data_IF_217270960468
#
_entry.id   IF_217270960468
#
_cell.length_a   1.000
_cell.length_b   1.000
_cell.length_c   1.000
_cell.angle_alpha   90.00
_cell.angle_beta   90.00
_cell.angle_gamma   90.00
#
_symmetry.space_group_name_H-M   'P 1'
#
loop_
_entity.id
_entity.type
_entity.pdbx_description
1 polymer ?
#
# COMPACT_ATOMS: atom_id res chain seq x y z
N UNK A 1 -10.96 14.36 -0.04
CA UNK A 1 -10.08 14.71 -1.20
C UNK A 1 -9.74 13.54 -1.95
N UNK A 2 -10.01 14.13 -3.39
CA UNK A 2 -10.01 13.10 -4.68
C UNK A 2 -8.20 12.58 -4.71
N UNK A 3 -7.38 13.05 -4.19
CA UNK A 3 -6.44 13.23 -4.09
C UNK A 3 -5.41 11.89 -3.39
N UNK A 4 -5.86 11.81 -2.40
CA UNK A 4 -5.42 11.14 -1.29
C UNK A 4 -5.02 9.62 -1.65
N UNK A 5 -5.65 8.65 -2.84
CA UNK A 5 -4.98 7.62 -3.38
C UNK A 5 -4.11 8.25 -3.47
N UNK A 6 -3.23 9.09 -4.45
CA UNK A 6 -2.17 9.97 -4.75
C UNK A 6 -1.41 10.03 -3.71
N UNK A 7 -1.10 10.65 -2.74
CA UNK A 7 -1.01 11.19 -1.72
C UNK A 7 -0.16 9.75 -0.88
N UNK A 8 -1.13 9.05 -0.74
CA UNK A 8 -0.76 7.58 -0.09
C UNK A 8 -0.13 6.89 -0.90
N UNK A 9 0.20 6.78 -2.15
CA UNK A 9 1.29 6.33 -3.18
C UNK A 9 2.75 6.93 -3.39
N UNK A 10 2.39 8.47 -3.19
CA UNK A 10 4.07 9.38 -3.19
C UNK A 10 4.30 8.85 -1.67
N UNK A 11 3.63 8.52 -0.73
CA UNK A 11 4.36 8.68 0.46
C UNK A 11 4.80 7.18 0.05
N UNK A 12 3.99 6.30 -0.10
CA UNK A 12 5.12 4.59 0.17
C UNK A 12 6.12 5.14 -1.17
N UNK A 13 5.75 5.79 -2.35
CA UNK A 13 6.82 5.96 -2.96
C UNK A 13 8.50 6.62 -2.51
N UNK A 14 8.50 7.71 -2.12
CA UNK A 14 8.98 8.66 -1.55
C UNK A 14 10.13 7.12 -0.24
N UNK A 15 9.62 6.58 0.42
CA UNK A 15 10.26 5.38 1.25
C UNK A 15 10.68 4.39 0.64
N UNK A 16 9.85 3.49 -0.39
CA UNK A 16 10.17 2.17 -1.02
C UNK A 16 10.51 2.37 -2.32
N UNK A 17 10.75 3.50 -3.38
CA UNK A 17 10.71 3.06 -4.77
C UNK A 17 12.30 3.72 -4.88
N UNK A 18 12.93 3.37 -6.36
CA UNK A 18 14.25 4.02 -6.32
C UNK A 18 14.29 5.21 -6.98
N UNK A 19 12.68 5.24 -7.40
CA UNK A 19 12.83 6.64 -8.29
C UNK A 19 12.66 7.85 -6.78
N UNK A 20 13.25 9.16 -6.93
CA UNK A 20 12.93 10.29 -6.51
C UNK A 20 11.40 11.10 -6.77
N UNK A 21 10.67 11.55 -5.64
CA UNK A 21 9.03 11.81 -5.92
C UNK A 21 9.28 13.21 -6.68
N UNK A 22 10.16 14.11 -6.71
CA UNK A 22 10.39 15.50 -6.90
C UNK A 22 11.24 15.65 -8.58
N UNK A 23 12.14 14.82 -8.62
CA UNK A 23 13.08 14.68 -9.70
C UNK A 23 12.80 13.63 -10.54
N UNK A 24 11.87 12.69 -10.43
CA UNK A 24 11.77 11.92 -11.15
C UNK A 24 13.02 10.37 -11.10
N UNK A 25 14.42 11.17 -11.03
CA UNK A 25 15.84 10.60 -11.42
C UNK A 25 15.87 9.56 -10.14
N UNK A 26 16.56 8.36 -10.21
CA UNK A 26 16.85 7.10 -9.31
C UNK A 26 17.55 7.97 -7.84
N UNK A 27 17.33 7.60 -6.98
CA UNK A 27 17.86 8.43 -5.96
C UNK A 27 19.50 7.42 -5.95
N UNK A 28 20.14 8.34 -5.37
CA UNK A 28 21.26 8.14 -4.34
C UNK A 28 21.72 6.74 -3.79
N UNK A 29 22.49 5.47 -4.24
CA UNK A 29 23.29 4.51 -3.67
C UNK A 29 23.04 4.50 -1.88
N UNK A 30 23.33 5.85 -1.64
CA UNK A 30 23.18 6.06 0.05
C UNK A 30 21.78 6.39 0.45
N UNK A 31 21.29 6.36 -0.29
CA UNK A 31 19.80 6.59 0.22
C UNK A 31 19.22 5.38 0.57
N UNK A 32 19.15 4.82 1.85
CA UNK A 32 18.42 3.40 2.16
C UNK A 32 16.87 3.32 1.71
N UNK A 33 16.35 2.72 0.86
CA UNK A 33 15.06 2.09 0.37
C UNK A 33 14.48 1.23 1.27
N UNK A 34 13.28 1.19 1.80
CA UNK A 34 12.20 0.13 2.43
C UNK A 34 12.22 -0.97 1.38
N UNK A 35 11.61 -2.06 2.35
CA UNK A 35 11.53 -3.30 1.71
C UNK A 35 9.67 -3.09 0.96
N UNK A 36 9.77 -3.81 0.20
CA UNK A 36 8.35 -4.16 -0.13
C UNK A 36 7.33 -4.95 0.76
N UNK A 37 8.05 -5.90 1.82
CA UNK A 37 6.87 -5.96 2.91
C UNK A 37 6.46 -4.63 3.71
N UNK A 38 7.72 -3.41 4.28
CA UNK A 38 7.49 -2.27 4.88
C UNK A 38 6.00 -1.47 3.81
N UNK A 39 6.46 -1.47 2.64
CA UNK A 39 4.90 -0.53 1.60
C UNK A 39 3.65 -1.74 2.38
N UNK A 40 3.60 -2.78 2.50
CA UNK A 40 2.63 -4.03 2.81
C UNK A 40 1.93 -3.50 3.80
N UNK A 41 3.10 -2.52 4.99
CA UNK A 41 2.64 -2.62 6.18
C UNK A 41 2.64 -0.54 5.69
N UNK A 42 2.80 -0.55 5.54
CA UNK A 42 2.34 1.30 5.21
C UNK A 42 1.29 1.39 4.64
N UNK A 43 0.78 0.06 3.72
CA UNK A 43 -0.49 0.54 3.27
C UNK A 43 -1.53 -0.10 4.18
N UNK A 44 -0.98 -1.41 5.04
CA UNK A 44 -1.77 -1.68 5.61
C UNK A 44 -2.38 -0.57 7.21
N UNK A 45 -1.40 0.05 7.67
CA UNK A 45 -1.65 1.58 8.37
C UNK A 45 -2.67 2.91 7.79
N UNK A 46 -2.42 2.98 6.88
CA UNK A 46 -3.67 3.84 5.85
C UNK A 46 -4.59 3.09 5.74
N UNK A 47 -4.90 1.64 5.53
CA UNK A 47 -6.33 1.05 4.84
C UNK A 47 -6.98 0.72 7.24
N UNK A 48 -6.32 0.76 7.80
CA UNK A 48 -6.62 0.64 9.13
C UNK A 48 -7.32 1.77 9.47
N UNK A 49 -6.18 2.97 9.65
CA UNK A 49 -6.52 4.28 9.74
C UNK A 49 -7.84 5.09 9.29
N UNK A 50 -8.28 4.77 7.68
CA UNK A 50 -9.22 5.17 7.22
C UNK A 50 -10.47 4.28 7.92
N UNK A 51 -9.86 2.89 7.78
CA UNK A 51 -11.53 1.93 7.98
C UNK A 51 -12.12 1.87 9.34
N UNK A 52 -10.75 2.36 10.41
CA UNK A 52 -11.34 2.27 12.00
C UNK A 52 -11.82 3.46 12.13
N UNK A 53 -10.64 4.29 12.12
CA UNK A 53 -10.70 5.91 12.75
C UNK A 53 -11.46 6.97 12.01
N UNK A 54 -11.27 6.72 10.70
CA UNK A 54 -12.31 7.32 10.25
C UNK A 54 -14.21 7.05 9.45
N UNK A 55 -13.56 6.18 10.01
CA UNK A 55 -15.06 5.14 9.61
C UNK A 55 -15.43 4.67 7.89
N UNK A 56 -14.67 4.92 6.99
CA UNK A 56 -14.83 4.82 5.96
C UNK A 56 -14.86 3.69 5.38
N UNK A 57 -14.48 2.59 6.21
CA UNK A 57 -15.09 1.02 5.94
C UNK A 57 -13.77 0.48 4.79
N UNK A 58 -14.14 -0.85 4.18
CA UNK A 58 -13.13 -1.72 3.39
C UNK A 58 -14.26 -1.22 1.52
N UNK A 59 -14.66 -0.48 1.93
CA UNK A 59 -15.09 0.06 0.32
C UNK A 59 -14.26 0.78 -0.66
N UNK A 60 -13.99 0.55 -1.77
CA UNK A 60 -13.18 1.37 -2.69
C UNK A 60 -13.45 2.65 -2.62
N UNK A 61 -12.48 3.57 -3.09
CA UNK A 61 -12.43 5.06 -2.91
C UNK A 61 -13.10 5.50 -4.17
N UNK A 62 -14.35 5.97 -3.64
CA UNK A 62 -15.05 6.79 -4.47
C UNK A 62 -16.03 7.80 -4.70
N UNK A 63 -16.39 8.94 -5.99
CA UNK A 63 -17.10 10.47 -5.22
C UNK A 63 -18.49 10.01 -4.68
N UNK A 64 -19.11 10.07 -3.84
CA UNK A 64 -20.34 10.48 -3.70
C UNK A 64 -21.75 10.71 -4.73
N UNK A 65 -22.16 10.03 -5.32
CA UNK A 65 -22.83 10.42 -6.44
C UNK A 65 -24.09 11.09 -6.01
N UNK A 66 -24.29 11.24 -4.93
CA UNK A 66 -25.23 11.97 -4.31
C UNK A 66 -24.86 13.64 -3.79
N UNK A 67 -23.40 13.78 -3.77
CA UNK A 67 -22.70 14.40 -3.17
C UNK A 67 -21.51 14.56 -3.98
N UNK A 68 -21.28 15.60 -5.09
CA UNK A 68 -20.28 16.03 -5.21
C UNK A 68 -19.05 16.59 -4.55
N UNK A 69 -18.07 16.01 -4.78
CA UNK A 69 -16.75 16.44 -4.43
C UNK A 69 -16.69 15.77 -2.81
N UNK A 70 -17.62 15.27 -2.56
CA UNK A 70 -17.30 14.47 -0.93
C UNK A 70 -16.98 12.90 -1.71
N UNK A 71 -16.24 12.71 -1.07
CA UNK A 71 -15.95 11.06 -1.13
C UNK A 71 -15.59 9.87 0.20
N UNK A 72 -16.38 8.88 -0.61
CA UNK A 72 -16.61 7.94 0.65
C UNK A 72 -15.42 6.35 -0.44
N UNK A 73 -15.28 5.39 1.20
CA UNK A 73 -14.63 3.93 1.07
C UNK A 73 -13.07 4.73 1.71
N UNK A 74 -12.74 3.45 1.20
CA UNK A 74 -10.92 3.75 1.79
C UNK A 74 -10.33 4.44 0.45
N UNK A 75 -9.28 5.25 0.75
CA UNK A 75 -8.62 5.59 -0.11
C UNK A 75 -7.22 4.73 -0.09
N UNK A 76 -7.13 3.62 0.48
CA UNK A 76 -5.93 2.71 0.58
C UNK A 76 -6.18 1.61 -0.38
N UNK A 77 -7.59 1.78 -0.70
CA UNK A 77 -8.22 0.55 -1.40
C UNK A 77 -8.49 1.04 -2.69
N UNK A 78 -8.45 2.12 -2.89
CA UNK A 78 -8.41 2.55 -4.46
C UNK A 78 -7.49 1.90 -5.67
N UNK A 79 -7.66 2.07 -6.53
CA UNK A 79 -7.62 1.33 -7.81
C UNK A 79 -6.01 1.91 -7.61
N UNK A 80 -5.77 3.29 -7.93
CA UNK A 80 -4.36 4.04 -8.09
C UNK A 80 -3.56 3.35 -7.05
N UNK A 81 -3.78 2.91 -5.58
CA UNK A 81 -3.02 2.61 -4.51
C UNK A 81 -2.33 1.04 -4.94
N UNK A 82 -3.36 0.77 -5.63
CA UNK A 82 -3.47 -1.10 -5.65
C UNK A 82 -2.31 -1.42 -7.38
N UNK A 83 -2.95 -0.33 -8.47
CA UNK A 83 -1.82 -0.58 -9.18
C UNK A 83 -0.09 -0.24 -9.27
N UNK A 84 -0.02 0.68 -8.35
CA UNK A 84 0.86 1.51 -7.99
C UNK A 84 2.00 0.30 -6.86
N UNK A 85 1.38 -0.38 -6.33
CA UNK A 85 1.57 -1.67 -4.91
C UNK A 85 1.87 -2.58 -6.02
N UNK A 86 1.21 -3.07 -7.25
CA UNK A 86 1.68 -3.73 -8.17
C UNK A 86 2.69 -3.57 -9.00
N UNK A 87 3.02 -2.33 -9.34
CA UNK A 87 4.50 -2.00 -9.83
C UNK A 87 5.08 -2.16 -9.04
N UNK A 88 5.58 -1.74 -7.52
CA UNK A 88 6.36 -1.37 -7.04
C UNK A 88 7.00 -2.97 -6.72
N UNK A 89 5.93 -3.89 -6.93
CA UNK A 89 6.13 -5.05 -6.37
C UNK A 89 7.29 -5.36 -7.17
N UNK A 90 7.06 -5.72 -8.31
CA UNK A 90 7.71 -6.34 -9.86
C UNK A 90 8.97 -5.37 -10.06
N UNK A 91 9.28 -3.88 -9.14
CA UNK A 91 10.37 -3.25 -9.65
C UNK A 91 11.14 -4.31 -8.70
N UNK A 92 10.86 -4.40 -7.04
CA UNK A 92 11.65 -4.61 -6.03
C UNK A 92 12.07 -6.38 -6.55
N UNK A 93 10.96 -6.69 -7.06
CA UNK A 93 11.69 -8.81 -7.22
C UNK A 93 12.76 -8.29 -8.65
N UNK A 94 12.68 -7.39 -9.75
CA UNK A 94 13.72 -7.18 -10.34
C UNK A 94 14.99 -6.91 -10.09
N UNK A 95 15.08 -5.56 -8.65
CA UNK A 95 16.52 -5.28 -7.77
C UNK A 95 17.05 -6.86 -6.95
N UNK A 96 16.54 -7.69 -7.39
CA UNK A 96 16.52 -9.05 -6.40
C UNK A 96 16.14 -8.71 -5.30
N UNK A 97 15.28 -8.70 -5.02
CA UNK A 97 14.78 -8.44 -3.07
C UNK A 97 14.07 -9.75 -3.35
N UNK A 98 13.45 -10.63 -2.57
CA UNK A 98 13.46 -11.81 -2.30
C UNK A 98 12.33 -11.52 -2.53
N UNK A 99 11.49 -11.85 -2.57
CA UNK A 99 9.70 -11.98 -2.94
C UNK A 99 9.68 -12.92 -1.56
N UNK A 100 9.38 -12.18 -0.76
CA UNK A 100 8.64 -12.99 0.71
C UNK A 100 7.22 -13.10 -0.30
N UNK A 101 7.07 -14.60 -0.80
CA UNK A 101 5.74 -15.35 -0.48
C UNK A 101 5.24 -15.04 1.11
N UNK A 102 4.33 -15.55 1.00
CA UNK A 102 3.48 -15.82 2.29
C UNK A 102 4.23 -17.33 2.10
N UNK A 103 5.04 -17.63 2.42
CA UNK A 103 5.34 -19.09 2.70
C UNK A 103 4.60 -19.96 3.99
N UNK A 104 3.29 -19.99 3.17
CA UNK A 104 2.55 -21.22 3.82
C UNK A 104 2.21 -21.08 5.32
N UNK A 105 0.95 -20.05 5.56
CA UNK A 105 -0.30 -20.78 6.57
C UNK A 105 -0.60 -22.18 5.80
N UNK A 106 -0.16 -23.26 6.68
CA UNK A 106 -0.34 -24.32 6.51
C UNK A 106 -1.47 -25.01 7.25
N UNK A 107 -1.77 -26.26 7.16
CA UNK A 107 -3.29 -26.64 7.65
C UNK A 107 -2.57 -26.82 9.24
N UNK A 108 -1.57 -26.77 9.30
CA UNK A 108 -0.97 -27.13 10.88
C UNK A 108 -0.76 -25.65 11.95
N UNK A 109 -0.23 -24.47 10.90
CA UNK A 109 -0.22 -23.71 11.56
C UNK A 109 -1.64 -23.11 11.78
N UNK A 110 -2.61 -23.42 10.83
CA UNK A 110 -4.37 -23.26 10.91
C UNK A 110 -4.83 -23.84 12.47
N UNK A 111 -4.63 -24.76 12.38
CA UNK A 111 -5.44 -25.79 13.87
C UNK A 111 -4.84 -25.31 14.88
N UNK A 112 -3.39 -24.82 14.99
CA UNK A 112 -2.82 -24.37 16.28
C UNK A 112 -3.53 -22.75 16.81
N UNK A 113 -4.13 -22.48 16.10
CA UNK A 113 -4.79 -21.18 16.00
C UNK A 113 -6.36 -21.71 16.23
N UNK A 114 -6.83 -22.51 15.96
CA UNK A 114 -8.17 -22.49 16.87
C UNK A 114 -7.88 -23.51 18.05
N UNK A 115 -6.99 -24.28 18.38
CA UNK A 115 -6.68 -24.99 19.44
C UNK A 115 -6.55 -23.41 20.85
N UNK A 116 -6.45 -22.02 20.57
CA UNK A 116 -6.21 -21.15 21.28
C UNK A 116 -7.25 -20.85 21.62
#
# INVERSE_FOLDING_TARGET
>A
PSDFPTWIALWIMDKCDESDIFTGQVKDLDISRSTYNNAQKMRAAMSHRFGRHYGLGTQPWMENPSKPGRYIGNPSLSVTVSQYMISLRRCKARAGEVVTSARAMDEATMHRLWEF
#
